data_IF_803531708586
#
_entry.id   IF_803531708586
#
_cell.length_a   1.000
_cell.length_b   1.000
_cell.length_c   1.000
_cell.angle_alpha   90.00
_cell.angle_beta   90.00
_cell.angle_gamma   90.00
#
_symmetry.space_group_name_H-M   'P 1'
#
loop_
_entity.id
_entity.type
_entity.pdbx_description
1 polymer ?
#
# COMPACT_ATOMS: atom_id res chain seq x y z
N UNK A 1 -31.31 7.70 0.24
CA UNK A 1 -30.24 7.63 -0.45
C UNK A 1 -29.26 8.05 0.93
N UNK A 2 -28.40 7.29 1.46
CA UNK A 2 -28.24 7.58 2.82
C UNK A 2 -26.67 7.92 1.68
N UNK A 3 -25.81 8.57 1.75
CA UNK A 3 -25.01 9.50 0.55
C UNK A 3 -23.87 8.92 2.02
N UNK A 4 -23.29 7.53 2.32
CA UNK A 4 -21.85 7.32 2.89
C UNK A 4 -20.85 7.80 2.52
N UNK A 5 -20.40 9.02 2.86
CA UNK A 5 -19.13 9.55 2.74
C UNK A 5 -18.12 8.90 2.58
N UNK A 6 -18.13 7.92 1.63
CA UNK A 6 -16.58 6.98 1.39
C UNK A 6 -15.95 7.68 0.52
N UNK A 7 -15.08 8.59 0.83
CA UNK A 7 -13.90 9.09 -0.05
C UNK A 7 -13.29 7.97 -1.52
N UNK A 8 -13.24 7.87 -2.07
CA UNK A 8 -12.82 6.39 -2.62
C UNK A 8 -11.38 6.74 -2.80
N UNK A 9 -11.03 5.58 -2.25
CA UNK A 9 -9.21 5.24 -2.33
C UNK A 9 -8.74 5.48 -3.57
N UNK A 10 -7.33 6.15 -4.12
CA UNK A 10 -6.94 6.16 -5.47
C UNK A 10 -6.91 5.34 -5.76
N UNK A 11 -6.64 4.39 -6.90
CA UNK A 11 -6.54 3.24 -7.81
C UNK A 11 -4.39 2.90 -7.47
N UNK A 12 -4.22 4.04 -7.65
CA UNK A 12 -2.72 4.10 -7.84
C UNK A 12 -2.09 4.93 -6.49
N UNK A 13 -0.54 4.83 -5.94
CA UNK A 13 -0.19 5.66 -5.00
C UNK A 13 1.08 5.47 -5.26
N UNK A 14 2.31 6.59 -5.47
CA UNK A 14 3.21 6.75 -6.31
C UNK A 14 4.29 6.02 -4.94
N UNK A 15 5.63 4.91 -5.49
CA UNK A 15 6.42 4.73 -4.34
C UNK A 15 7.08 5.50 -3.63
N UNK A 16 7.12 7.28 -4.52
CA UNK A 16 7.92 8.49 -3.77
C UNK A 16 6.66 8.68 -2.84
N UNK A 17 5.74 8.88 -2.73
CA UNK A 17 4.55 8.85 -2.04
C UNK A 17 4.45 7.96 -0.77
N UNK A 18 4.75 6.57 -0.79
CA UNK A 18 4.16 5.59 0.21
C UNK A 18 4.66 5.92 1.52
N UNK A 19 5.72 7.21 1.92
CA UNK A 19 6.26 6.92 3.30
C UNK A 19 5.13 7.49 3.99
N UNK A 20 4.74 8.90 3.18
CA UNK A 20 3.27 9.87 3.77
C UNK A 20 1.79 8.88 3.85
N UNK A 21 2.06 8.39 2.65
CA UNK A 21 0.51 7.42 2.62
C UNK A 21 0.44 6.10 3.56
N UNK A 22 1.15 5.36 3.53
CA UNK A 22 1.07 4.14 4.26
C UNK A 22 2.54 4.12 5.49
N UNK A 23 3.27 4.97 5.52
CA UNK A 23 4.35 5.06 6.90
C UNK A 23 5.22 4.27 6.42
N UNK A 24 5.31 3.49 4.83
CA UNK A 24 6.32 2.69 4.71
C UNK A 24 7.37 3.06 3.78
N UNK A 25 9.14 3.12 4.29
CA UNK A 25 9.59 3.42 2.98
C UNK A 25 9.85 2.44 1.80
N UNK A 26 10.47 3.20 1.07
CA UNK A 26 10.34 2.79 -0.55
C UNK A 26 10.98 1.58 -0.50
N UNK A 27 12.06 1.50 0.32
CA UNK A 27 12.73 0.36 0.16
C UNK A 27 11.95 -1.34 0.70
N UNK A 28 11.14 -0.69 1.85
CA UNK A 28 10.77 -1.97 1.99
C UNK A 28 9.14 -2.08 0.91
N UNK A 29 8.92 -1.21 0.36
CA UNK A 29 7.68 -1.10 -0.91
C UNK A 29 8.62 -1.92 -1.83
N UNK A 30 9.58 -1.52 -2.16
CA UNK A 30 10.41 -2.35 -3.27
C UNK A 30 10.81 -4.25 -2.91
N UNK A 31 10.73 -4.15 -1.43
CA UNK A 31 11.03 -5.58 -0.88
C UNK A 31 9.76 -6.83 -1.17
N UNK A 32 8.34 -5.86 -0.51
CA UNK A 32 7.20 -6.05 -0.63
C UNK A 32 6.95 -6.74 -2.08
N UNK A 33 6.88 -5.81 -3.27
CA UNK A 33 6.77 -6.41 -4.71
C UNK A 33 8.04 -7.42 -5.09
N UNK A 34 9.14 -7.65 -4.78
CA UNK A 34 10.24 -8.58 -4.79
C UNK A 34 9.38 -10.15 -4.43
N UNK A 35 9.00 -9.71 -2.81
CA UNK A 35 7.99 -11.03 -2.56
C UNK A 35 6.75 -11.29 -2.96
N UNK A 36 6.45 -10.49 -4.13
CA UNK A 36 5.15 -10.92 -4.71
C UNK A 36 3.83 -10.25 -4.01
N UNK A 37 4.17 -9.81 -2.69
CA UNK A 37 3.13 -9.54 -1.72
C UNK A 37 2.39 -7.96 -2.29
N UNK A 38 2.87 -7.59 -2.99
CA UNK A 38 2.47 -6.53 -3.34
C UNK A 38 2.24 -5.90 -5.19
N UNK A 39 1.46 -5.48 -5.49
CA UNK A 39 1.64 -5.22 -7.25
C UNK A 39 2.20 -3.53 -7.80
N UNK A 40 3.35 -3.63 -8.37
CA UNK A 40 4.05 -2.53 -8.89
C UNK A 40 4.01 -2.41 -10.11
N UNK A 41 3.06 -0.84 -10.66
CA UNK A 41 3.32 -0.70 -12.13
C UNK A 41 3.79 0.52 -12.88
N UNK A 42 3.93 0.53 -13.61
CA UNK A 42 5.11 1.93 -14.55
C UNK A 42 3.97 2.37 -15.49
N UNK A 43 3.74 3.90 -14.38
CA UNK A 43 2.86 5.27 -15.32
C UNK A 43 3.65 6.38 -15.73
N UNK A 44 4.17 6.55 -17.06
CA UNK A 44 4.86 6.96 -17.84
C UNK A 44 6.51 6.99 -17.08
N UNK A 45 6.98 7.79 -16.49
CA UNK A 45 8.67 7.85 -15.85
C UNK A 45 8.24 7.79 -13.74
N UNK A 46 7.30 7.53 -14.13
CA UNK A 46 7.16 6.94 -12.47
C UNK A 46 6.52 5.64 -11.90
N UNK A 47 6.85 5.31 -11.18
CA UNK A 47 6.59 3.44 -10.64
C UNK A 47 5.19 3.85 -8.94
N UNK A 48 4.38 3.20 -9.37
CA UNK A 48 3.37 3.35 -8.81
C UNK A 48 2.26 2.09 -7.80
N UNK A 49 2.08 1.98 -7.17
CA UNK A 49 1.94 0.75 -6.09
C UNK A 49 0.08 0.70 -6.63
N UNK A 50 -0.09 -0.63 -6.82
CA UNK A 50 -1.84 -0.53 -7.08
C UNK A 50 -1.88 -1.11 -5.38
N UNK A 51 -3.17 0.27 -5.37
CA UNK A 51 -3.63 0.51 -3.68
C UNK A 51 -4.55 -0.32 -3.03
N UNK A 52 -5.14 -1.78 -3.76
CA UNK A 52 -6.06 -2.89 -3.98
C UNK A 52 -4.86 -3.97 -3.01
N UNK A 53 -3.77 -4.27 -4.03
CA UNK A 53 -2.85 -5.22 -3.55
C UNK A 53 -2.30 -4.90 -1.82
N UNK A 54 -1.82 -3.30 -2.04
CA UNK A 54 -1.65 -3.08 -1.12
C UNK A 54 -2.39 -3.23 0.25
N UNK A 55 -3.68 -2.82 -0.12
CA UNK A 55 -5.11 -3.22 0.92
C UNK A 55 -4.85 -4.63 1.43
N UNK A 56 -5.08 -5.32 0.69
CA UNK A 56 -4.84 -6.51 0.69
C UNK A 56 -3.83 -7.15 1.54
N UNK A 57 -2.26 -6.55 1.18
CA UNK A 57 -1.53 -6.86 2.21
C UNK A 57 -1.33 -6.48 3.59
N UNK A 58 -2.17 -5.57 3.73
CA UNK A 58 -1.97 -4.35 5.05
C UNK A 58 -3.29 -5.83 5.94
N UNK A 59 -4.19 -6.04 5.27
CA UNK A 59 -5.09 -6.83 5.86
C UNK A 59 -5.23 -8.20 6.01
N UNK A 60 -3.89 -8.61 5.65
CA UNK A 60 -2.92 -10.00 6.08
C UNK A 60 -2.02 -9.88 6.95
N UNK A 61 -1.76 -8.61 7.64
CA UNK A 61 -1.22 -8.35 8.69
C UNK A 61 -1.63 -9.17 9.61
N UNK A 62 -1.15 -10.10 11.00
CA UNK A 62 -1.48 -10.04 11.88
C UNK A 62 -1.63 -8.52 13.11
N UNK A 63 -2.78 -8.88 13.89
CA UNK A 63 -2.25 -8.00 14.85
C UNK A 63 -1.13 -7.84 15.78
N UNK A 64 -0.44 -6.80 15.96
CA UNK A 64 0.42 -6.62 17.08
C UNK A 64 0.15 -6.84 18.20
N UNK A 65 0.65 -7.82 18.52
CA UNK A 65 0.35 -8.12 20.32
C UNK A 65 1.55 -7.38 21.03
N UNK A 66 1.10 -6.66 22.00
CA UNK A 66 2.32 -5.79 22.82
C UNK A 66 3.03 -6.81 23.61
N UNK A 67 4.15 -6.88 23.54
CA UNK A 67 5.06 -7.19 24.65
C UNK A 67 5.13 -8.92 24.00
N UNK A 68 5.83 -9.34 22.92
CA UNK A 68 6.17 -10.39 22.32
C UNK A 68 7.47 -9.73 21.58
N UNK A 69 8.29 -9.97 22.31
CA UNK A 69 9.92 -9.46 21.40
C UNK A 69 10.64 -10.41 21.78
#
# INVERSE_FOLDING_TARGET
MENTGTTPLPLLVSVSSAPRVFGMSRSYIYKLAKRGEIDLVKMGGATMIRTESMHAYINSLPPMKPGQS
#
